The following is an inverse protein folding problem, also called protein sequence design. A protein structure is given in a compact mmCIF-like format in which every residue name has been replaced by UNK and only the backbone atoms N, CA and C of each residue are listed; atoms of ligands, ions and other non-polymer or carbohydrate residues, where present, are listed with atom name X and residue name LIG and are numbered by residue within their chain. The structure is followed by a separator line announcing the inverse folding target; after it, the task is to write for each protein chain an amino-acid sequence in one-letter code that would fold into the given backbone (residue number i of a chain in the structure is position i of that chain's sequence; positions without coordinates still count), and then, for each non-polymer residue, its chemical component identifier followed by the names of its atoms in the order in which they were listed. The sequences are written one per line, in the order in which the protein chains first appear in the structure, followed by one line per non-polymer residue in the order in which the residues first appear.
data_IF_964141337641
#
_entry.id   IF_964141337641
#
_cell.length_a   1.000
_cell.length_b   1.000
_cell.length_c   1.000
_cell.angle_alpha   90.00
_cell.angle_beta   90.00
_cell.angle_gamma   90.00
#
_symmetry.space_group_name_H-M   'P 1'
#
loop_
_entity.id
_entity.type
_entity.pdbx_description
1 polymer ?
#
# COMPACT_ATOMS: atom_id res chain seq x y z
N UNK A 1 -11.59 -4.88 -30.58
CA UNK A 1 -10.76 -4.99 -29.18
C UNK A 1 -11.48 -4.41 -28.25
N UNK A 2 -12.05 -4.55 -27.08
CA UNK A 2 -11.95 -4.03 -26.20
C UNK A 2 -10.93 -3.32 -25.41
N UNK A 3 -10.90 -2.04 -24.80
CA UNK A 3 -9.85 -1.19 -23.90
C UNK A 3 -9.66 -2.22 -22.51
N UNK A 4 -10.44 -3.07 -22.22
CA UNK A 4 -10.26 -3.96 -20.98
C UNK A 4 -9.17 -4.34 -21.53
N UNK A 5 -9.38 -5.32 -22.34
CA UNK A 5 -8.29 -6.05 -22.58
C UNK A 5 -7.26 -6.20 -22.55
N UNK A 6 -6.78 -4.68 -22.70
CA UNK A 6 -5.17 -4.29 -23.03
C UNK A 6 -4.60 -3.84 -21.51
N UNK A 7 -5.61 -4.00 -20.18
CA UNK A 7 -5.00 -3.89 -19.14
C UNK A 7 -4.95 -5.61 -18.16
N UNK A 8 -5.75 -6.34 -19.01
CA UNK A 8 -5.39 -7.44 -18.45
C UNK A 8 -4.48 -8.49 -18.83
N UNK A 9 -3.40 -7.90 -19.08
CA UNK A 9 -2.63 -8.37 -19.60
C UNK A 9 -0.69 -7.52 -18.75
N UNK A 10 -1.20 -6.26 -18.36
CA UNK A 10 -0.88 -5.82 -17.31
C UNK A 10 -0.39 -5.73 -15.83
N UNK A 11 0.20 -5.55 -15.17
CA UNK A 11 0.15 -5.93 -13.58
C UNK A 11 -1.03 -4.54 -13.61
N UNK A 12 -1.51 -4.78 -12.58
CA UNK A 12 -2.80 -3.79 -11.59
C UNK A 12 -3.48 -4.70 -10.72
N UNK A 13 -3.83 -3.58 -10.01
CA UNK A 13 -4.38 -3.93 -8.97
C UNK A 13 -6.04 -3.32 -8.39
N UNK A 14 -7.21 -3.54 -7.39
CA UNK A 14 -8.36 -2.83 -7.75
C UNK A 14 -7.86 -2.20 -6.60
N UNK A 15 -8.59 -0.81 -6.65
CA UNK A 15 -8.91 0.29 -6.24
C UNK A 15 -10.30 0.47 -5.76
N UNK A 16 -10.67 0.49 -4.38
CA UNK A 16 -11.98 0.77 -4.02
C UNK A 16 -12.31 2.06 -4.05
N UNK A 17 -14.01 2.57 -4.48
CA UNK A 17 -14.24 3.85 -4.88
C UNK A 17 -14.41 4.37 -3.32
N UNK A 18 -15.22 3.76 -2.46
CA UNK A 18 -14.52 4.35 -1.14
C UNK A 18 -13.95 4.65 -0.43
N UNK A 19 -12.89 4.21 -0.58
CA UNK A 19 -11.65 4.30 -0.18
C UNK A 19 -11.02 5.56 -0.83
N UNK A 20 -10.82 5.83 -1.72
CA UNK A 20 -11.01 7.17 -2.39
C UNK A 20 -11.68 8.00 -2.09
N UNK A 21 -12.96 8.20 -1.75
CA UNK A 21 -13.65 8.80 -1.31
C UNK A 21 -13.49 9.59 0.22
N UNK A 22 -13.06 8.61 1.20
CA UNK A 22 -12.28 8.57 2.37
C UNK A 22 -10.90 8.65 2.63
N UNK A 23 -10.19 8.37 1.96
CA UNK A 23 -9.18 8.48 1.99
C UNK A 23 -8.08 9.67 0.98
N UNK A 24 -8.45 9.84 0.24
CA UNK A 24 -7.69 10.32 -1.15
C UNK A 24 -7.62 9.93 -2.18
N UNK A 25 -7.39 9.59 -3.45
CA UNK A 25 -7.07 9.40 -4.53
C UNK A 25 -5.66 8.69 -4.74
N UNK A 26 -4.55 9.33 -3.94
CA UNK A 26 -3.22 8.90 -3.94
C UNK A 26 -3.06 7.98 -3.04
N UNK A 27 -3.41 8.42 -1.82
CA UNK A 27 -3.82 7.86 -0.48
C UNK A 27 -4.65 5.93 -1.17
N UNK A 28 -5.35 6.17 -1.46
CA UNK A 28 -5.93 5.11 -1.80
C UNK A 28 -5.32 3.91 -2.74
N UNK A 29 -4.82 4.64 -3.84
CA UNK A 29 -3.77 3.75 -4.71
C UNK A 29 -2.67 3.37 -3.87
N UNK A 30 -1.87 4.20 -3.18
CA UNK A 30 -0.40 3.72 -2.40
C UNK A 30 -1.60 2.49 -1.70
N UNK A 31 -2.69 2.99 -0.86
CA UNK A 31 -2.59 1.69 0.19
C UNK A 31 -3.07 0.55 -0.74
N UNK A 32 -3.78 0.33 -2.05
CA UNK A 32 -3.68 -0.42 -3.22
C UNK A 32 -2.71 -1.68 -2.92
N UNK A 33 -1.60 -0.76 -3.45
CA UNK A 33 -0.14 -1.54 -3.49
C UNK A 33 0.37 -2.10 -2.33
N UNK A 34 0.14 -1.39 -1.16
CA UNK A 34 0.77 -2.12 -0.12
C UNK A 34 -0.36 -3.47 0.52
N UNK A 35 -1.67 -3.29 0.01
CA UNK A 35 -2.19 -4.39 0.10
C UNK A 35 -1.61 -5.73 -0.82
N UNK A 36 -1.34 -5.40 -2.18
CA UNK A 36 -0.45 -6.54 -2.83
C UNK A 36 0.37 -6.76 -2.47
N UNK A 37 1.14 -6.35 -1.69
CA UNK A 37 2.50 -6.15 -0.82
C UNK A 37 2.49 -7.71 0.10
N UNK A 38 1.53 -6.81 0.91
CA UNK A 38 1.25 -7.50 1.98
C UNK A 38 0.53 -9.22 1.54
N UNK A 39 -0.41 -9.07 0.68
CA UNK A 39 -0.31 -10.30 0.13
C UNK A 39 0.69 -11.28 -0.13
N UNK A 40 1.51 -10.63 -0.96
CA UNK A 40 2.71 -11.49 -1.52
C UNK A 40 3.73 -11.91 -0.18
N UNK A 41 4.12 -11.41 0.94
CA UNK A 41 4.68 -11.38 1.92
C UNK A 41 3.50 -12.81 2.66
N UNK A 42 2.62 -12.91 3.13
CA UNK A 42 1.46 -13.32 3.56
C UNK A 42 1.31 -14.94 2.90
N UNK A 43 1.23 -14.76 1.32
CA UNK A 43 1.36 -15.98 1.25
C UNK A 43 3.02 -16.89 1.30
N UNK A 44 4.00 -16.24 1.00
CA UNK A 44 5.23 -16.73 1.83
C UNK A 44 5.65 -17.15 3.27
N UNK A 45 4.56 -16.73 4.32
CA UNK A 45 4.33 -16.99 5.23
C UNK A 45 5.64 -16.18 5.99
N UNK A 46 5.71 -14.91 5.33
CA UNK A 46 6.67 -14.19 6.23
C UNK A 46 6.13 -12.70 6.84
N UNK A 47 4.67 -12.79 7.29
CA UNK A 47 3.84 -11.79 8.45
C UNK A 47 4.76 -11.84 9.48
N UNK A 48 5.30 -10.73 10.10
CA UNK A 48 5.89 -10.78 11.67
C UNK A 48 4.64 -9.71 12.15
N UNK A 49 3.77 -10.24 12.81
CA UNK A 49 2.79 -9.51 13.89
C UNK A 49 1.83 -8.65 13.03
N UNK A 50 2.08 -8.94 11.61
CA UNK A 50 1.30 -8.30 10.22
C UNK A 50 2.25 -7.69 10.01
N UNK A 51 3.53 -7.38 10.25
CA UNK A 51 4.20 -6.04 9.94
C UNK A 51 4.56 -6.80 8.20
N UNK A 52 5.38 -6.21 7.49
CA UNK A 52 5.97 -6.40 6.31
C UNK A 52 7.04 -5.29 5.80
N UNK A 53 7.92 -5.74 4.90
CA UNK A 53 8.92 -5.33 4.47
C UNK A 53 8.26 -4.26 3.45
N UNK A 54 8.27 -2.87 3.09
CA UNK A 54 8.25 -2.32 2.13
C UNK A 54 9.21 -1.00 1.90
N UNK A 55 9.84 -1.14 0.64
CA UNK A 55 10.90 -0.38 0.00
C UNK A 55 10.21 0.71 -0.68
N UNK A 56 10.76 1.98 -0.34
CA UNK A 56 10.84 3.43 -1.58
C UNK A 56 11.04 2.71 -3.32
N UNK A 57 11.84 1.93 -2.91
CA UNK A 57 12.04 1.73 -4.66
C UNK A 57 11.14 0.97 -5.13
N UNK A 58 10.74 -0.17 -4.12
CA UNK A 58 9.80 -0.93 -4.83
C UNK A 58 8.45 -0.32 -5.30
N UNK A 59 8.12 0.78 -4.37
CA UNK A 59 6.93 1.63 -4.78
C UNK A 59 6.96 2.55 -5.66
N UNK A 60 8.09 3.04 -5.89
CA UNK A 60 8.36 4.04 -7.04
C UNK A 60 8.52 2.97 -8.73
N UNK A 61 8.73 2.14 -8.25
CA UNK A 61 9.22 1.04 -9.50
C UNK A 61 7.57 0.55 -10.01
N UNK A 62 6.42 0.66 -8.98
CA UNK A 62 4.96 -0.24 -9.03
C UNK A 62 4.38 1.19 -9.39
N UNK A 63 4.43 1.94 -9.12
CA UNK A 63 3.10 3.08 -9.28
C UNK A 63 4.19 4.52 -9.45
N UNK A 64 4.72 4.98 -9.42
CA UNK A 64 5.68 6.02 -10.11
C UNK A 64 6.18 6.71 -9.46
N UNK A 65 5.45 6.87 -7.87
CA UNK A 65 5.63 7.82 -6.30
C UNK A 65 6.98 7.75 -6.13
N UNK A 66 7.65 8.60 -5.85
CA UNK A 66 9.05 8.84 -5.47
C UNK A 66 9.15 9.00 -3.67
N UNK A 67 10.33 8.83 -3.38
CA UNK A 67 10.01 9.08 -1.79
C UNK A 67 9.68 9.97 -1.06
N UNK A 68 9.88 11.50 -1.54
CA UNK A 68 8.77 12.18 -0.79
C UNK A 68 7.54 12.48 -1.18
N UNK A 69 6.92 11.56 -2.13
CA UNK A 69 5.52 11.91 -2.41
C UNK A 69 4.77 10.67 -1.40
N UNK A 70 5.57 9.33 -1.55
CA UNK A 70 5.43 8.47 -0.89
C UNK A 70 5.13 8.42 1.26
N UNK A 71 6.26 9.75 1.55
CA UNK A 71 6.23 9.81 3.35
C UNK A 71 5.52 10.53 3.34
N UNK A 72 4.24 11.38 2.42
CA UNK A 72 3.44 12.58 2.54
C UNK A 72 2.24 11.85 2.78
N UNK A 73 2.06 10.64 1.62
CA UNK A 73 1.12 9.50 1.51
C UNK A 73 0.98 8.84 3.15
N UNK A 74 1.94 8.05 3.14
CA UNK A 74 1.95 7.24 4.40
C UNK A 74 1.76 8.02 5.67
N UNK A 75 2.16 9.35 5.72
CA UNK A 75 1.46 10.18 7.09
C UNK A 75 0.36 10.36 6.72
N UNK A 76 -0.58 11.07 5.84
CA UNK A 76 -1.97 11.11 5.55
C UNK A 76 -2.74 9.95 6.31
N UNK A 77 -2.20 8.57 5.54
CA UNK A 77 -2.83 7.13 6.02
C UNK A 77 -2.73 6.94 7.44
N UNK A 78 -1.56 6.76 8.31
CA UNK A 78 -0.89 7.10 9.92
C UNK A 78 -2.04 7.35 10.31
N UNK A 79 -2.36 9.13 9.89
CA UNK A 79 -3.02 10.12 10.88
C UNK A 79 -4.32 9.43 10.45
N UNK A 80 -4.79 8.52 9.57
CA UNK A 80 -6.39 8.14 9.81
C UNK A 80 -6.59 6.81 10.17
N UNK A 81 -5.64 6.66 10.78
CA UNK A 81 -5.35 5.43 11.45
C UNK A 81 -5.43 3.94 10.37
N UNK A 82 -5.41 3.98 9.62
CA UNK A 82 -5.45 3.02 8.26
C UNK A 82 -4.30 2.07 8.83
N UNK A 83 -2.88 2.61 8.78
CA UNK A 83 -1.95 1.91 8.63
C UNK A 83 -0.79 2.41 9.79
N UNK A 84 0.33 1.55 10.02
CA UNK A 84 1.22 2.18 11.14
C UNK A 84 2.88 2.02 10.21
N UNK A 85 3.34 2.84 10.21
CA UNK A 85 5.18 2.91 9.52
C UNK A 85 5.93 2.83 10.46
N UNK A 86 6.60 1.73 10.65
CA UNK A 86 8.09 2.14 10.88
C UNK A 86 9.23 1.50 10.88
N UNK A 87 10.80 2.16 11.50
CA UNK A 87 11.92 2.16 9.99
C UNK A 87 12.62 1.26 11.59
N UNK A 88 13.39 0.63 10.85
CA UNK A 88 14.67 -0.04 11.93
C UNK A 88 15.82 -0.68 11.32
N UNK A 89 16.39 -1.34 11.96
CA UNK A 89 17.82 -2.06 11.46
C UNK A 89 18.40 -1.21 10.81
N UNK A 90 20.00 -1.06 10.30
CA UNK A 90 20.64 -0.89 9.78
C UNK A 90 21.72 -2.22 9.05
N UNK A 91 21.70 -1.21 7.36
CA UNK A 91 21.12 -0.25 7.35
C UNK A 91 19.42 -0.37 7.55
N UNK A 92 18.58 1.25 7.54
CA UNK A 92 17.49 1.17 8.19
C UNK A 92 15.88 0.96 6.62
N UNK A 93 15.35 -0.01 7.37
CA UNK A 93 14.48 -0.68 6.76
C UNK A 93 13.10 -0.41 6.86
N UNK A 94 12.14 -0.14 5.87
CA UNK A 94 10.91 0.35 6.32
C UNK A 94 9.92 -1.05 6.50
N UNK A 95 8.85 -0.97 7.52
CA UNK A 95 7.74 -1.91 7.55
C UNK A 95 6.82 -1.55 8.06
N UNK A 96 5.44 -1.82 7.50
CA UNK A 96 4.26 -1.09 7.16
C UNK A 96 3.14 -2.52 7.49
N UNK A 97 2.17 -1.95 8.77
CA UNK A 97 1.06 -2.76 9.51
C UNK A 97 -0.07 -2.05 8.93
N UNK A 98 -1.08 -3.06 8.71
CA UNK A 98 -2.52 -2.27 8.14
C UNK A 98 -3.19 -2.73 8.78
N UNK A 99 -3.99 -1.80 9.51
CA UNK A 99 -4.85 -1.74 10.42
C UNK A 99 -6.45 -2.66 9.79
N UNK A 100 -6.96 -3.41 9.76
CA UNK A 100 -7.96 -4.33 8.68
C UNK A 100 -9.13 -3.76 9.50
N UNK A 101 -9.06 -3.27 11.07
CA UNK A 101 -10.21 -3.36 11.10
C UNK A 101 -10.79 -1.93 11.08
N UNK A 102 -9.76 -1.09 11.25
CA UNK A 102 -10.20 0.23 10.89
C UNK A 102 -10.55 0.67 9.25
N UNK A 103 -9.80 -0.26 8.33
CA UNK A 103 -9.62 -0.05 7.37
C UNK A 103 -10.98 -0.27 6.88
N UNK A 104 -12.05 -1.96 7.02
CA UNK A 104 -13.29 -2.35 7.03
C UNK A 104 -14.03 -1.13 7.43
N UNK A 105 -13.69 -0.24 8.56
CA UNK A 105 -14.88 0.43 8.97
C UNK A 105 -15.05 1.59 7.89
N UNK A 106 -14.27 1.98 6.90
CA UNK A 106 -14.40 3.19 6.04
C UNK A 106 -15.01 2.50 4.72
N UNK A 107 -15.61 0.97 4.84
CA UNK A 107 -16.09 0.30 3.54
C UNK A 107 -17.70 0.21 4.01
#
# INVERSE_FOLDING_TARGET
MKVSSLLSTSKYFIVNKELIKALGTEEAIVLGELISERDYWDDRGQLEDDWFYSTVENIENEIGYNEYKQRKILKSLESKGVLEVKVKGMPAKRYIRINEENLLSLL
#
